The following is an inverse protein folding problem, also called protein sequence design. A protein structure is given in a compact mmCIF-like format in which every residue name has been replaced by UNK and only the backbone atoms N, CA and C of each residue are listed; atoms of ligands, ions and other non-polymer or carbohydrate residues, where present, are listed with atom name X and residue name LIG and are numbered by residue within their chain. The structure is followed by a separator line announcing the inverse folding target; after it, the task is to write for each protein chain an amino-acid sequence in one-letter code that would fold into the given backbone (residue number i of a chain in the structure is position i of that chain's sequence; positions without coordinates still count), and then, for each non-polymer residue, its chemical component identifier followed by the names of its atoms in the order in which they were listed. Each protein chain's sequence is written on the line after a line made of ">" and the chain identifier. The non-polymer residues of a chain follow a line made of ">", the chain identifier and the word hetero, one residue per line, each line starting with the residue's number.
data_IF_741514036912
#
_entry.id   IF_741514036912
#
_cell.length_a   1.000
_cell.length_b   1.000
_cell.length_c   1.000
_cell.angle_alpha   90.00
_cell.angle_beta   90.00
_cell.angle_gamma   90.00
#
_symmetry.space_group_name_H-M   'P 1'
#
loop_
_entity.id
_entity.type
_entity.pdbx_description
1 polymer ?
#
# COMPACT_ATOMS: atom_id res chain seq x y z
N UNK A 1 10.60 41.58 41.86
CA UNK A 1 10.33 41.07 41.18
C UNK A 1 9.17 40.17 40.25
N UNK A 2 8.10 40.68 39.11
CA UNK A 2 7.17 39.72 39.12
C UNK A 2 7.45 38.47 38.45
N UNK A 3 6.43 37.38 38.98
CA UNK A 3 6.57 36.03 37.91
C UNK A 3 6.14 36.03 36.80
N UNK A 4 5.44 37.20 35.92
CA UNK A 4 4.85 37.26 34.97
C UNK A 4 5.88 37.33 33.63
N UNK A 5 7.00 38.63 34.38
CA UNK A 5 8.00 38.69 33.65
C UNK A 5 9.04 37.55 33.50
N UNK A 6 9.33 36.42 34.56
CA UNK A 6 9.98 35.36 33.88
C UNK A 6 9.40 34.52 32.71
N UNK A 7 8.29 34.40 32.96
CA UNK A 7 7.54 33.32 32.39
C UNK A 7 7.42 34.40 30.46
N UNK A 8 7.32 35.58 30.41
CA UNK A 8 7.76 36.07 29.35
C UNK A 8 8.98 35.58 28.82
N UNK A 9 10.19 35.93 29.62
CA UNK A 9 11.64 35.56 29.13
C UNK A 9 11.64 34.49 28.79
N UNK A 10 11.17 33.04 29.67
CA UNK A 10 10.60 32.16 29.25
C UNK A 10 10.61 31.66 28.11
N UNK A 11 9.09 32.02 27.74
CA UNK A 11 8.41 31.91 26.24
C UNK A 11 9.71 32.78 25.10
N UNK A 12 10.01 33.88 24.92
CA UNK A 12 11.14 34.55 24.18
C UNK A 12 12.05 33.52 23.86
N UNK A 13 12.69 32.96 24.99
CA UNK A 13 13.98 32.06 24.70
C UNK A 13 13.89 30.84 24.27
N UNK A 14 12.63 30.09 24.58
CA UNK A 14 12.21 28.69 23.60
C UNK A 14 11.82 29.05 22.12
N UNK A 15 11.22 30.61 21.99
CA UNK A 15 10.74 30.65 20.22
C UNK A 15 12.37 30.84 19.35
N UNK A 16 13.08 31.84 20.41
CA UNK A 16 14.93 32.17 19.77
C UNK A 16 15.14 30.67 19.57
N UNK A 17 15.14 29.80 20.40
CA UNK A 17 15.90 28.66 20.31
C UNK A 17 15.00 27.69 19.30
N UNK A 18 13.90 27.77 18.89
CA UNK A 18 13.14 26.92 18.41
C UNK A 18 13.18 27.44 16.92
N UNK A 19 13.63 27.96 16.30
CA UNK A 19 14.21 29.02 14.56
C UNK A 19 13.73 27.25 13.79
N UNK A 20 13.19 27.13 13.36
CA UNK A 20 12.35 26.20 12.74
C UNK A 20 13.20 26.46 10.91
N UNK A 21 14.30 25.61 10.47
CA UNK A 21 15.12 25.26 9.31
C UNK A 21 13.63 25.82 7.92
N UNK A 22 13.77 26.68 7.21
CA UNK A 22 13.11 27.06 5.84
C UNK A 22 12.79 25.87 5.19
N UNK A 23 11.05 25.80 4.74
CA UNK A 23 10.74 25.00 4.14
C UNK A 23 11.60 24.41 2.74
N UNK A 24 12.35 23.23 2.71
CA UNK A 24 12.74 22.85 1.36
C UNK A 24 12.45 22.74 -0.07
N UNK A 25 11.17 23.08 0.04
CA UNK A 25 9.92 22.71 -0.79
C UNK A 25 9.12 23.99 -0.97
N UNK A 26 9.25 24.98 -2.13
CA UNK A 26 7.72 25.60 -2.25
C UNK A 26 6.61 25.13 -2.26
N UNK A 27 5.49 25.64 -1.65
CA UNK A 27 3.94 25.26 -1.48
C UNK A 27 3.53 25.22 -2.94
N UNK A 28 3.22 24.26 -3.64
CA UNK A 28 2.35 24.20 -4.85
C UNK A 28 1.60 25.43 -5.00
N UNK A 29 1.59 26.38 -6.16
CA UNK A 29 1.11 27.62 -6.34
C UNK A 29 -0.57 26.84 -6.65
N UNK A 30 -1.16 27.48 -5.57
CA UNK A 30 -2.98 27.35 -5.88
C UNK A 30 -2.92 28.47 -6.79
N UNK A 31 -3.26 28.21 -8.38
CA UNK A 31 -3.26 29.40 -9.35
C UNK A 31 -5.08 28.83 -8.76
N UNK A 32 -5.08 30.07 -8.84
CA UNK A 32 -7.02 30.97 -8.05
C UNK A 32 -7.25 30.52 -9.40
N UNK A 33 -8.40 29.55 -9.84
CA UNK A 33 -9.46 29.78 -10.94
C UNK A 33 -10.07 30.46 -10.27
N UNK A 34 -10.98 31.58 -11.03
CA UNK A 34 -12.52 32.10 -10.72
C UNK A 34 -12.81 30.99 -11.73
N UNK A 35 -14.50 30.69 -11.22
CA UNK A 35 -15.55 30.23 -11.45
C UNK A 35 -15.80 30.10 -12.00
N UNK A 36 -16.08 29.71 -13.57
CA UNK A 36 -17.24 29.52 -14.38
C UNK A 36 -17.04 28.42 -15.65
N UNK A 37 -17.98 27.72 -15.69
CA UNK A 37 -18.51 26.87 -16.82
C UNK A 37 -19.22 27.08 -17.76
N UNK A 38 -19.62 26.71 -18.43
CA UNK A 38 -18.95 25.33 -19.76
C UNK A 38 -18.57 25.22 -20.67
N UNK A 39 -18.21 24.20 -20.86
CA UNK A 39 -18.09 22.95 -22.46
C UNK A 39 -17.87 23.58 -23.66
N UNK A 40 -17.21 23.19 -24.69
CA UNK A 40 -17.05 21.71 -25.14
C UNK A 40 -15.15 21.41 -25.36
N UNK A 41 -15.14 20.11 -25.19
CA UNK A 41 -14.19 19.67 -26.13
C UNK A 41 -13.68 20.19 -27.53
N UNK A 42 -12.42 20.08 -28.10
CA UNK A 42 -11.97 18.44 -28.66
C UNK A 42 -10.46 18.57 -28.28
N UNK A 43 -9.52 17.23 -28.27
CA UNK A 43 -8.51 16.79 -28.77
C UNK A 43 -8.27 17.26 -30.48
N UNK A 44 -6.78 17.71 -30.72
CA UNK A 44 -5.55 16.77 -30.98
C UNK A 44 -4.46 17.32 -30.71
N UNK A 45 -3.36 16.40 -30.87
CA UNK A 45 -2.18 16.94 -31.82
C UNK A 45 -0.90 17.15 -30.40
N UNK A 46 0.14 16.11 -30.61
CA UNK A 46 1.73 15.88 -30.68
C UNK A 46 1.86 16.53 -31.51
N UNK A 47 3.22 17.20 -31.73
CA UNK A 47 4.35 16.60 -32.42
C UNK A 47 5.54 16.25 -31.24
N UNK A 48 6.12 15.11 -31.99
CA UNK A 48 7.63 14.80 -31.72
C UNK A 48 8.42 16.45 -32.44
N UNK A 49 9.44 16.44 -31.90
CA UNK A 49 11.16 16.55 -32.81
C UNK A 49 11.99 16.26 -31.70
N UNK A 50 13.06 15.24 -32.26
CA UNK A 50 14.15 15.54 -32.10
C UNK A 50 15.37 16.41 -32.14
N UNK A 51 16.41 16.16 -31.35
CA UNK A 51 17.66 16.55 -31.86
C UNK A 51 18.42 17.26 -30.36
N UNK A 52 19.59 17.27 -30.37
CA UNK A 52 20.79 16.42 -30.97
C UNK A 52 22.01 16.51 -29.63
N UNK A 53 23.34 16.04 -29.66
CA UNK A 53 24.11 16.19 -29.31
C UNK A 53 25.58 17.17 -29.74
N UNK A 54 26.61 17.41 -29.37
CA UNK A 54 28.07 16.75 -29.26
C UNK A 54 28.85 16.90 -27.93
N UNK A 55 29.78 15.75 -27.68
CA UNK A 55 31.31 15.69 -27.58
C UNK A 55 32.01 16.75 -26.10
N UNK A 56 33.08 16.28 -25.93
CA UNK A 56 33.53 14.87 -25.68
C UNK A 56 34.31 15.32 -24.31
N UNK A 57 35.11 13.70 -23.79
CA UNK A 57 36.56 13.93 -23.89
C UNK A 57 36.63 12.51 -23.44
N UNK A 58 37.83 11.66 -23.86
CA UNK A 58 38.11 10.26 -23.85
C UNK A 58 39.60 10.33 -22.70
N UNK A 59 39.70 9.49 -22.05
CA UNK A 59 41.19 9.47 -21.46
C UNK A 59 41.21 7.44 -21.59
N UNK A 60 42.17 6.59 -21.55
CA UNK A 60 42.74 5.40 -22.26
C UNK A 60 42.91 4.52 -21.26
N UNK A 61 42.53 2.97 -21.29
CA UNK A 61 42.87 1.92 -20.66
C UNK A 61 44.11 1.27 -20.92
N UNK A 62 44.58 0.03 -20.69
CA UNK A 62 43.96 -0.91 -20.30
C UNK A 62 45.00 -1.90 -18.83
N UNK A 63 44.34 -2.92 -18.32
CA UNK A 63 44.89 -4.12 -17.58
C UNK A 63 44.12 -5.28 -17.20
N UNK A 64 44.78 -6.39 -17.60
CA UNK A 64 43.63 -7.74 -17.81
C UNK A 64 43.99 -8.72 -16.15
N UNK A 65 43.04 -9.73 -16.53
CA UNK A 65 42.85 -10.45 -15.21
C UNK A 65 42.51 -9.87 -13.96
N UNK A 66 41.09 -10.65 -13.04
CA UNK A 66 40.55 -12.24 -13.21
C UNK A 66 39.09 -12.03 -13.28
N UNK A 67 38.33 -12.95 -13.41
CA UNK A 67 36.99 -13.31 -13.78
C UNK A 67 36.24 -14.14 -12.86
N UNK A 68 35.65 -13.65 -11.13
CA UNK A 68 35.10 -14.83 -10.66
C UNK A 68 34.14 -15.17 -11.28
N UNK A 69 33.80 -16.37 -10.95
CA UNK A 69 32.96 -17.58 -10.73
C UNK A 69 31.10 -17.12 -11.51
N UNK A 70 31.10 -17.61 -12.15
CA UNK A 70 29.41 -17.13 -12.54
C UNK A 70 28.74 -17.75 -11.89
N UNK A 71 27.20 -17.09 -11.03
CA UNK A 71 26.50 -17.72 -10.04
C UNK A 71 25.41 -18.67 -10.95
N UNK A 72 25.47 -19.87 -10.08
CA UNK A 72 24.36 -21.14 -11.07
C UNK A 72 22.99 -19.94 -11.07
N UNK A 73 22.28 -20.31 -12.09
CA UNK A 73 20.66 -20.31 -12.59
C UNK A 73 20.03 -20.43 -11.36
N UNK A 74 19.53 -19.47 -11.30
CA UNK A 74 18.99 -19.70 -10.03
C UNK A 74 17.49 -20.52 -10.87
N UNK A 75 16.04 -20.97 -9.45
CA UNK A 75 15.50 -22.03 -9.81
C UNK A 75 14.85 -21.73 -10.87
N UNK A 76 13.66 -22.21 -11.44
CA UNK A 76 12.65 -21.42 -12.45
C UNK A 76 11.43 -20.94 -11.61
N UNK A 77 11.38 -19.45 -11.57
CA UNK A 77 10.57 -18.33 -10.79
C UNK A 77 9.86 -19.27 -11.23
N UNK A 78 8.56 -19.27 -10.65
CA UNK A 78 6.96 -20.12 -10.46
C UNK A 78 6.54 -19.17 -11.61
N UNK A 79 6.36 -19.32 -12.63
CA UNK A 79 5.33 -18.69 -13.54
C UNK A 79 4.03 -17.51 -12.65
N UNK A 80 4.69 -16.81 -13.19
CA UNK A 80 4.07 -14.91 -12.20
C UNK A 80 3.22 -15.30 -13.12
N UNK A 81 1.55 -15.32 -13.52
CA UNK A 81 0.33 -14.91 -13.61
C UNK A 81 0.22 -13.38 -13.43
N UNK A 82 1.10 -13.05 -13.96
CA UNK A 82 1.22 -11.18 -14.64
C UNK A 82 0.57 -10.96 -15.71
N UNK A 83 -0.63 -10.51 -15.03
CA UNK A 83 -1.45 -9.85 -16.43
C UNK A 83 -2.72 -9.46 -16.36
N UNK A 84 -3.38 -9.97 -14.73
CA UNK A 84 -4.53 -9.65 -14.54
C UNK A 84 -4.50 -8.78 -12.81
N UNK A 85 -4.82 -7.43 -13.47
CA UNK A 85 -5.02 -6.16 -12.50
C UNK A 85 -6.01 -6.60 -11.44
N UNK A 86 -5.74 -6.65 -10.39
CA UNK A 86 -6.62 -7.15 -9.21
C UNK A 86 -6.92 -5.48 -8.40
N UNK A 87 -8.31 -5.26 -9.28
CA UNK A 87 -9.17 -4.22 -8.46
C UNK A 87 -9.49 -4.02 -6.74
N UNK A 88 -9.69 -3.11 -6.70
CA UNK A 88 -10.43 -3.17 -5.25
C UNK A 88 -11.22 -3.72 -5.46
N UNK A 89 -11.52 -4.72 -3.85
CA UNK A 89 -13.09 -5.19 -3.85
C UNK A 89 -13.28 -5.36 -2.79
N UNK A 90 -14.90 -4.84 -2.34
CA UNK A 90 -15.44 -5.02 -0.61
C UNK A 90 -16.03 -6.41 -0.38
N UNK A 91 -15.61 -6.74 1.10
CA UNK A 91 -15.92 -8.00 1.57
C UNK A 91 -16.31 -7.63 2.43
N UNK A 92 -17.38 -8.14 3.52
CA UNK A 92 -17.48 -8.17 4.70
C UNK A 92 -17.39 -8.98 5.38
N UNK A 93 -17.13 -9.09 6.77
CA UNK A 93 -16.41 -9.77 7.71
C UNK A 93 -17.55 -9.73 9.16
N UNK A 94 -18.09 -10.84 9.75
CA UNK A 94 -18.83 -10.79 10.85
C UNK A 94 -17.96 -9.80 12.04
N UNK A 95 -18.35 -9.64 12.91
CA UNK A 95 -17.82 -8.80 13.91
C UNK A 95 -16.85 -9.52 14.58
N UNK A 96 -16.47 -11.09 15.11
CA UNK A 96 -15.61 -12.19 15.72
C UNK A 96 -14.03 -12.15 14.64
N UNK A 97 -14.96 -12.00 13.60
CA UNK A 97 -13.82 -12.25 12.44
C UNK A 97 -13.11 -11.06 12.01
N UNK A 98 -13.63 -9.55 12.50
CA UNK A 98 -13.21 -8.54 12.34
C UNK A 98 -12.28 -8.22 13.64
N UNK A 99 -12.56 -8.75 14.90
CA UNK A 99 -11.61 -8.55 16.17
C UNK A 99 -10.73 -9.69 16.18
N UNK A 100 -10.64 -11.03 15.34
CA UNK A 100 -9.54 -11.19 15.28
C UNK A 100 -8.57 -10.85 14.00
N UNK A 101 -9.39 -10.37 13.22
CA UNK A 101 -8.49 -9.52 12.28
C UNK A 101 -7.50 -8.58 12.67
N UNK A 102 -8.15 -7.84 13.66
CA UNK A 102 -8.11 -6.88 14.71
C UNK A 102 -6.47 -7.39 15.11
N UNK A 103 -6.54 -8.32 16.07
CA UNK A 103 -5.29 -8.92 17.06
C UNK A 103 -4.34 -9.40 16.23
N UNK A 104 -4.57 -10.53 15.02
CA UNK A 104 -3.28 -10.45 14.31
C UNK A 104 -2.63 -9.11 13.63
N UNK A 105 -3.37 -8.45 13.43
CA UNK A 105 -2.74 -6.75 12.79
C UNK A 105 -1.83 -6.80 14.17
N UNK A 106 -2.16 -6.56 15.12
CA UNK A 106 -1.60 -5.96 16.11
C UNK A 106 0.07 -6.81 16.34
N UNK A 107 -0.45 -8.39 16.56
CA UNK A 107 0.54 -9.18 16.60
C UNK A 107 1.78 -9.15 14.97
N UNK A 108 1.25 -8.77 14.04
CA UNK A 108 2.15 -8.84 12.85
C UNK A 108 2.83 -7.33 12.87
N UNK A 109 2.22 -6.43 13.68
CA UNK A 109 3.51 -5.24 13.82
C UNK A 109 4.56 -5.41 14.64
N UNK A 110 4.57 -6.36 15.01
CA UNK A 110 6.13 -6.51 16.00
C UNK A 110 6.83 -7.53 15.37
N UNK A 111 6.01 -8.54 13.89
CA UNK A 111 7.08 -8.75 12.98
C UNK A 111 7.88 -8.11 11.87
N UNK A 112 9.09 -8.91 11.38
CA UNK A 112 9.65 -8.48 10.22
C UNK A 112 9.45 -9.68 8.75
N UNK A 113 8.81 -9.35 7.80
CA UNK A 113 8.07 -8.05 7.45
C UNK A 113 7.34 -7.65 8.21
N UNK A 114 6.79 -6.49 8.24
CA UNK A 114 5.28 -6.16 9.26
C UNK A 114 4.12 -6.33 8.13
N UNK A 115 3.03 -7.41 9.04
CA UNK A 115 1.72 -7.24 8.15
C UNK A 115 0.80 -6.79 9.30
N UNK A 116 0.45 -5.48 8.88
CA UNK A 116 -0.73 -4.75 9.75
C UNK A 116 -1.82 -4.56 8.48
N UNK A 117 -1.79 -5.59 7.51
CA UNK A 117 -2.70 -5.10 6.81
C UNK A 117 -4.12 -5.80 6.85
N UNK A 118 -5.09 -5.73 6.99
CA UNK A 118 -6.36 -6.87 6.59
C UNK A 118 -6.36 -7.09 5.13
N UNK A 119 -6.16 -6.24 3.85
CA UNK A 119 -6.28 -7.10 2.48
C UNK A 119 -5.05 -7.99 2.47
N UNK A 120 -3.65 -8.07 3.21
CA UNK A 120 -2.74 -8.70 3.28
C UNK A 120 -3.28 -10.06 3.79
N UNK A 121 -3.98 -10.11 4.82
CA UNK A 121 -4.36 -11.46 6.09
C UNK A 121 -5.31 -11.69 4.76
N UNK A 122 -6.31 -11.21 4.38
CA UNK A 122 -7.24 -12.02 3.49
C UNK A 122 -6.87 -12.86 2.64
N UNK A 123 -5.56 -12.42 1.80
CA UNK A 123 -5.19 -12.10 0.56
C UNK A 123 -4.43 -13.95 0.56
N UNK A 124 -4.04 -14.20 1.96
CA UNK A 124 -3.05 -15.28 2.74
C UNK A 124 -4.45 -16.32 2.78
N UNK A 125 -5.30 -15.78 3.71
CA UNK A 125 -6.52 -16.62 3.92
C UNK A 125 -6.56 -17.78 2.43
N UNK A 126 -7.16 -16.61 2.09
CA UNK A 126 -8.23 -17.31 0.50
C UNK A 126 -6.79 -17.92 -0.21
N UNK A 127 -5.62 -17.95 0.01
CA UNK A 127 -4.28 -18.27 -1.15
C UNK A 127 -4.29 -19.69 -0.54
N UNK A 128 -4.37 -19.56 1.00
CA UNK A 128 -3.94 -21.44 1.76
C UNK A 128 -4.74 -21.76 1.66
N UNK A 129 -6.49 -21.25 1.60
CA UNK A 129 -7.91 -22.36 0.98
C UNK A 129 -7.77 -22.60 -0.10
N UNK A 130 -7.42 -22.29 -1.02
CA UNK A 130 -7.48 -22.39 -2.55
C UNK A 130 -6.13 -24.01 -2.83
N UNK A 131 -4.95 -23.95 -1.90
CA UNK A 131 -3.82 -24.84 -1.61
C UNK A 131 -4.41 -25.94 -0.96
N UNK A 132 -5.58 -26.09 0.03
CA UNK A 132 -6.42 -26.91 0.66
C UNK A 132 -7.47 -27.76 -0.02
N UNK A 133 -8.29 -27.00 -0.81
CA UNK A 133 -9.77 -27.69 -0.94
C UNK A 133 -9.83 -27.01 -2.77
N UNK A 134 -10.93 -27.74 -3.16
CA UNK A 134 -11.32 -27.06 -4.50
C UNK A 134 -12.11 -26.50 -4.45
N UNK A 135 -12.83 -25.98 -5.29
CA UNK A 135 -13.68 -24.97 -5.54
C UNK A 135 -15.44 -25.43 -4.64
N UNK A 136 -15.30 -26.62 -5.17
CA UNK A 136 -16.33 -27.50 -5.11
C UNK A 136 -16.37 -27.48 -3.83
N UNK A 137 -15.55 -28.29 -3.25
CA UNK A 137 -15.37 -28.49 -1.75
C UNK A 137 -15.71 -27.73 -0.65
N UNK A 138 -14.91 -26.36 -1.52
CA UNK A 138 -15.60 -25.17 -0.51
C UNK A 138 -16.98 -24.83 -0.61
N UNK A 139 -17.94 -24.94 -1.70
CA UNK A 139 -19.09 -24.88 -1.84
C UNK A 139 -19.67 -25.76 -0.67
N UNK A 140 -19.10 -27.39 -1.03
CA UNK A 140 -19.78 -27.84 0.03
C UNK A 140 -19.54 -27.63 1.36
N UNK A 141 -18.72 -27.03 1.95
CA UNK A 141 -18.30 -26.98 3.45
C UNK A 141 -19.00 -25.85 3.97
N UNK A 142 -19.11 -24.96 3.06
CA UNK A 142 -20.02 -23.54 3.20
C UNK A 142 -21.48 -23.97 3.60
N UNK A 143 -21.92 -25.08 2.71
CA UNK A 143 -23.76 -25.54 2.92
C UNK A 143 -23.33 -26.19 4.18
N UNK A 144 -22.76 -27.24 4.43
CA UNK A 144 -22.49 -27.88 5.07
C UNK A 144 -22.71 -27.04 7.13
N UNK A 145 -21.51 -26.02 7.18
CA UNK A 145 -21.61 -25.00 7.59
C UNK A 145 -22.95 -24.00 8.18
N UNK A 146 -23.73 -23.70 7.14
CA UNK A 146 -24.88 -22.76 6.93
C UNK A 146 -25.82 -23.91 7.52
N UNK A 147 -25.88 -24.68 6.87
CA UNK A 147 -26.90 -25.83 7.72
C UNK A 147 -26.96 -25.72 8.98
N UNK A 148 -25.84 -26.60 9.61
CA UNK A 148 -25.28 -26.77 10.71
C UNK A 148 -26.10 -25.61 11.92
N UNK A 149 -25.96 -24.40 11.13
CA UNK A 149 -26.06 -22.92 11.92
C UNK A 149 -27.86 -22.76 11.43
N UNK A 150 -28.47 -23.23 11.10
CA UNK A 150 -30.07 -22.91 10.68
C UNK A 150 -30.63 -24.15 11.80
N UNK A 151 -30.21 -25.14 12.00
CA UNK A 151 -30.70 -26.16 12.76
C UNK A 151 -30.80 -25.83 14.27
N UNK A 152 -29.97 -24.62 14.35
CA UNK A 152 -29.88 -24.31 15.91
C UNK A 152 -31.02 -23.43 16.54
N UNK A 153 -31.66 -22.48 15.44
CA UNK A 153 -32.61 -21.86 15.46
C UNK A 153 -33.42 -22.68 16.10
N UNK A 154 -34.94 -22.79 17.54
CA UNK A 154 -35.80 -23.45 17.67
C UNK A 154 -37.21 -22.72 16.73
N UNK A 155 -37.63 -22.90 15.75
CA UNK A 155 -37.88 -22.19 15.01
C UNK A 155 -39.92 -21.31 15.88
N UNK A 156 -39.97 -20.21 15.61
CA UNK A 156 -40.78 -19.06 16.49
C UNK A 156 -42.51 -20.62 16.12
N UNK A 157 -43.21 -20.73 17.29
CA UNK A 157 -44.57 -21.65 16.65
C UNK A 157 -45.17 -20.53 16.45
N UNK A 158 -45.64 -21.43 15.00
CA UNK A 158 -47.04 -20.55 14.24
C UNK A 158 -47.96 -20.95 14.94
N UNK A 159 -48.45 -20.26 15.76
CA UNK A 159 -49.73 -19.94 16.49
C UNK A 159 -50.82 -19.34 15.60
#
# INVERSE_FOLDING_TARGET
>A
MSGLDDMAQARQKRARARSMPPPRHQAPAVSAAPATAPEPAPAPEQPDTTANAPAAVQVTSPTKKKQPAAPAPPPPRAASTTGRTVGPSTIYFDEPTDDWLEEVSIAGRRTKPRIDSRSAIARYAVRKLMNEMTPEQVIEAIRAESAATAHTKPGRPRH
#
